data_IF_835682161922
#
_entry.id   IF_835682161922
#
_cell.length_a   1.000
_cell.length_b   1.000
_cell.length_c   1.000
_cell.angle_alpha   90.00
_cell.angle_beta   90.00
_cell.angle_gamma   90.00
#
_symmetry.space_group_name_H-M   'P 1'
#
loop_
_entity.id
_entity.type
_entity.pdbx_description
1 polymer ?
#
# COMPACT_ATOMS: atom_id res chain seq x y z
N UNK A 1 -27.09 4.41 21.87
CA UNK A 1 -25.63 4.81 20.92
C UNK A 1 -25.45 4.06 20.13
N UNK A 2 -25.18 4.56 18.30
CA UNK A 2 -24.39 3.59 17.41
C UNK A 2 -23.04 3.69 18.02
N UNK A 3 -22.61 1.92 17.82
CA UNK A 3 -21.22 1.71 18.34
C UNK A 3 -20.65 2.16 17.01
N UNK A 4 -19.47 2.83 17.27
CA UNK A 4 -18.71 3.33 16.67
C UNK A 4 -17.41 1.84 15.99
N UNK A 5 -18.01 1.26 15.34
CA UNK A 5 -17.91 0.07 14.88
C UNK A 5 -16.43 0.63 13.37
N UNK A 6 -15.46 0.71 13.86
CA UNK A 6 -14.53 0.85 12.81
C UNK A 6 -14.50 -0.30 11.93
N UNK A 7 -14.61 -0.16 10.61
CA UNK A 7 -14.45 -1.03 9.63
C UNK A 7 -13.51 -2.24 9.68
N UNK A 8 -13.54 -3.07 9.77
CA UNK A 8 -12.36 -4.65 9.92
C UNK A 8 -12.12 -5.08 8.73
N UNK A 9 -10.96 -5.46 8.23
CA UNK A 9 -11.04 -6.01 7.38
C UNK A 9 -9.90 -7.39 7.68
N UNK A 10 -10.85 -8.74 7.21
CA UNK A 10 -10.06 -10.15 7.41
C UNK A 10 -10.24 -10.42 6.06
N UNK A 11 -8.71 -11.01 5.94
CA UNK A 11 -8.23 -11.82 5.09
C UNK A 11 -7.47 -13.38 5.89
N UNK A 12 -8.80 -14.81 5.80
CA UNK A 12 -8.20 -15.87 6.15
C UNK A 12 -7.03 -16.39 5.81
N UNK A 13 -6.42 -17.23 7.08
CA UNK A 13 -5.45 -17.95 6.59
C UNK A 13 -5.23 -18.72 5.46
N UNK A 14 -6.18 -19.23 5.42
CA UNK A 14 -6.36 -20.06 3.74
C UNK A 14 -6.13 -19.08 2.58
N UNK A 15 -6.18 -18.32 2.47
CA UNK A 15 -6.48 -16.93 1.63
C UNK A 15 -4.56 -16.24 1.22
N UNK A 16 -4.02 -16.77 2.08
CA UNK A 16 -2.46 -15.99 2.27
C UNK A 16 -1.32 -17.07 2.18
N UNK A 17 -0.30 -16.32 1.38
CA UNK A 17 0.27 -17.30 1.38
C UNK A 17 1.81 -17.71 2.04
N UNK A 18 1.98 -17.24 3.24
CA UNK A 18 2.04 -17.28 4.40
C UNK A 18 1.39 -18.11 5.44
N UNK A 19 0.24 -18.14 5.29
CA UNK A 19 -0.53 -18.27 6.19
C UNK A 19 -0.78 -17.44 7.80
N UNK A 20 -0.73 -16.10 7.58
CA UNK A 20 -0.89 -15.26 8.41
C UNK A 20 -1.97 -14.79 8.15
N UNK A 21 -3.25 -14.45 8.82
CA UNK A 21 -4.08 -14.10 8.87
C UNK A 21 -3.62 -12.27 8.51
N UNK A 22 -4.67 -12.05 7.98
CA UNK A 22 -4.64 -10.16 7.61
C UNK A 22 -6.03 -9.63 8.35
N UNK A 23 -5.80 -9.19 9.33
CA UNK A 23 -6.91 -8.95 10.07
C UNK A 23 -6.42 -7.07 10.68
N UNK A 24 -7.37 -6.52 10.71
CA UNK A 24 -6.75 -4.96 11.18
C UNK A 24 -8.11 -3.79 10.91
N UNK A 25 -8.13 -2.57 11.44
CA UNK A 25 -8.83 -1.64 11.19
C UNK A 25 -8.71 -1.00 9.54
N UNK A 26 -9.90 -0.62 9.20
CA UNK A 26 -9.68 -0.46 7.69
C UNK A 26 -10.13 1.81 8.23
N UNK A 27 -9.26 2.58 7.95
CA UNK A 27 -9.22 3.94 8.00
C UNK A 27 -10.34 4.28 7.38
N UNK A 28 -11.38 4.76 8.41
CA UNK A 28 -12.86 5.44 7.37
C UNK A 28 -12.60 5.91 6.32
N UNK A 29 -12.01 6.78 5.82
CA UNK A 29 -11.33 7.91 4.01
C UNK A 29 -11.21 6.53 3.69
N UNK A 30 -10.75 5.42 3.65
CA UNK A 30 -10.59 4.27 2.85
C UNK A 30 -11.33 3.53 2.66
N UNK A 31 -12.27 3.24 3.86
CA UNK A 31 -13.89 2.79 3.75
C UNK A 31 -14.74 3.01 2.83
N UNK A 32 -14.48 4.42 3.06
CA UNK A 32 -15.24 5.50 2.11
C UNK A 32 -15.26 5.05 0.64
N UNK A 33 -14.29 4.63 0.01
CA UNK A 33 -13.61 4.42 -1.23
C UNK A 33 -14.16 2.97 -1.39
N UNK A 34 -14.24 2.07 -0.48
CA UNK A 34 -14.92 0.46 -0.73
C UNK A 34 -16.47 0.73 -0.44
N UNK A 35 -17.02 1.46 -0.08
CA UNK A 35 -18.21 1.62 0.31
C UNK A 35 -18.84 1.87 -1.05
N UNK A 36 -18.31 3.64 -1.64
CA UNK A 36 -18.63 4.02 -3.01
C UNK A 36 -18.31 3.22 -4.00
N UNK A 37 -17.33 2.18 -3.56
CA UNK A 37 -17.34 0.76 -4.73
C UNK A 37 -18.52 -0.08 -4.44
N UNK A 38 -18.84 -0.73 -3.45
CA UNK A 38 -20.10 -1.47 -3.26
C UNK A 38 -21.20 -0.78 -3.35
N UNK A 39 -21.67 0.62 -3.67
CA UNK A 39 -22.92 0.96 -3.44
C UNK A 39 -23.13 1.57 -4.97
N UNK A 40 -21.79 1.86 -5.58
CA UNK A 40 -22.24 2.25 -6.81
C UNK A 40 -21.31 1.56 -8.07
N UNK A 41 -20.07 1.35 -7.53
CA UNK A 41 -19.11 0.78 -8.50
C UNK A 41 -19.83 -0.63 -9.06
N UNK A 42 -19.75 -1.76 -8.27
CA UNK A 42 -19.95 -3.22 -7.90
C UNK A 42 -21.16 -3.42 -8.97
N UNK A 43 -22.64 -2.14 -8.59
CA UNK A 43 -23.74 -2.51 -9.39
C UNK A 43 -23.69 -1.80 -11.16
N UNK A 44 -22.76 -0.89 -11.06
CA UNK A 44 -22.56 -1.11 -12.82
C UNK A 44 -21.87 -1.67 -13.47
N UNK A 45 -20.77 -2.11 -12.26
CA UNK A 45 -19.65 -3.31 -13.29
C UNK A 45 -20.16 -4.51 -13.62
N UNK A 46 -20.81 -5.00 -13.01
CA UNK A 46 -22.18 -6.49 -12.60
C UNK A 46 -23.16 -6.01 -14.33
N UNK A 47 -23.92 -5.18 -14.16
CA UNK A 47 -24.47 -4.74 -15.18
C UNK A 47 -23.42 -4.57 -16.97
N UNK A 48 -22.57 -3.72 -16.81
CA UNK A 48 -21.65 -3.82 -18.08
C UNK A 48 -20.80 -4.99 -18.21
N UNK A 49 -21.20 -6.06 -17.26
CA UNK A 49 -20.35 -7.01 -17.79
C UNK A 49 -21.26 -8.39 -17.47
N UNK A 50 -22.49 -8.21 -17.29
CA UNK A 50 -23.53 -9.43 -17.46
C UNK A 50 -23.27 -10.11 -19.01
N UNK A 51 -23.26 -9.69 -19.98
CA UNK A 51 -23.33 -10.51 -20.77
C UNK A 51 -22.42 -11.43 -21.31
N UNK A 52 -21.21 -10.95 -20.56
CA UNK A 52 -19.72 -11.95 -20.05
C UNK A 52 -20.03 -12.94 -19.06
N UNK A 53 -20.69 -12.70 -18.46
CA UNK A 53 -21.23 -13.42 -16.94
C UNK A 53 -20.94 -13.18 -15.63
N UNK A 54 -20.72 -11.78 -15.77
CA UNK A 54 -20.37 -11.05 -14.69
C UNK A 54 -22.11 -11.15 -13.78
N UNK A 55 -22.32 -11.73 -11.94
CA UNK A 55 -23.33 -11.55 -11.52
C UNK A 55 -23.01 -11.24 -9.86
N UNK A 56 -24.16 -10.65 -9.22
CA UNK A 56 -23.93 -10.75 -7.87
C UNK A 56 -23.57 -12.16 -7.35
N UNK A 57 -22.48 -11.68 -6.89
CA UNK A 57 -21.53 -13.19 -6.13
C UNK A 57 -21.24 -12.39 -4.66
N UNK A 58 -20.99 -13.64 -3.62
CA UNK A 58 -20.22 -13.03 -2.26
C UNK A 58 -19.04 -12.69 -2.21
N UNK A 59 -18.53 -12.41 -3.29
CA UNK A 59 -17.07 -11.34 -3.82
C UNK A 59 -17.23 -10.25 -3.91
N UNK A 60 -16.41 -9.33 -3.18
CA UNK A 60 -16.20 -7.56 -2.85
C UNK A 60 -15.82 -7.24 -4.82
N UNK A 61 -15.59 -7.99 -5.23
CA UNK A 61 -14.78 -7.48 -6.57
C UNK A 61 -15.13 -8.77 -7.78
N UNK A 62 -16.46 -8.57 -8.18
CA UNK A 62 -16.67 -9.40 -9.09
C UNK A 62 -16.03 -9.89 -10.18
N UNK A 63 -15.47 -11.01 -10.63
CA UNK A 63 -14.94 -11.30 -12.13
C UNK A 63 -15.49 -11.78 -13.23
N UNK A 64 -15.57 -10.76 -14.43
CA UNK A 64 -16.37 -10.46 -15.44
C UNK A 64 -16.75 -11.69 -16.28
N UNK A 65 -16.51 -12.97 -15.71
CA UNK A 65 -16.41 -14.29 -16.33
C UNK A 65 -17.00 -15.10 -15.29
N UNK A 66 -17.82 -14.63 -14.30
CA UNK A 66 -18.26 -15.19 -12.93
C UNK A 66 -17.24 -15.37 -11.55
N UNK A 67 -17.23 -15.50 -10.59
CA UNK A 67 -16.58 -15.71 -9.27
C UNK A 67 -15.81 -14.25 -9.20
N UNK A 68 -14.36 -14.43 -8.38
CA UNK A 68 -14.05 -13.06 -7.85
C UNK A 68 -13.35 -12.50 -9.73
N UNK A 69 -12.86 -11.13 -8.87
CA UNK A 69 -11.64 -10.90 -10.22
C UNK A 69 -10.43 -11.17 -9.90
N UNK A 70 -10.45 -11.86 -11.30
CA UNK A 70 -8.59 -12.64 -11.74
C UNK A 70 -7.78 -11.04 -11.65
N UNK A 71 -6.11 -11.54 -11.08
CA UNK A 71 -5.18 -11.03 -11.04
C UNK A 71 -5.33 -10.55 -12.51
N UNK A 72 -5.47 -10.62 -13.64
CA UNK A 72 -5.23 -10.41 -15.01
C UNK A 72 -6.04 -9.07 -15.35
N UNK A 73 -7.45 -9.02 -14.65
CA UNK A 73 -8.44 -8.33 -14.87
C UNK A 73 -8.15 -7.11 -13.83
N UNK A 74 -7.43 -7.45 -12.38
CA UNK A 74 -6.80 -6.39 -11.93
C UNK A 74 -5.45 -5.84 -12.53
N UNK A 75 -4.98 -6.28 -12.73
CA UNK A 75 -3.89 -5.70 -13.57
C UNK A 75 -4.05 -4.76 -14.62
N UNK A 76 -4.92 -5.00 -15.24
CA UNK A 76 -5.42 -3.94 -16.64
C UNK A 76 -6.02 -2.88 -15.79
N UNK A 77 -6.85 -3.33 -15.30
CA UNK A 77 -7.53 -1.81 -14.26
C UNK A 77 -6.67 -1.00 -13.60
N UNK A 78 -5.72 -1.44 -12.54
CA UNK A 78 -4.90 -0.82 -12.14
C UNK A 78 -3.58 0.00 -12.84
N UNK A 79 -2.99 -0.74 -13.81
CA UNK A 79 -2.12 -0.05 -15.49
C UNK A 79 -3.09 1.37 -16.03
N UNK A 80 -4.47 1.01 -16.35
CA UNK A 80 -5.40 1.77 -16.81
C UNK A 80 -5.14 3.33 -15.68
N UNK A 81 -5.70 2.88 -14.42
CA UNK A 81 -6.19 3.64 -13.65
C UNK A 81 -4.44 4.60 -13.27
N UNK A 82 -3.16 3.99 -12.92
CA UNK A 82 -2.15 4.03 -12.97
C UNK A 82 -1.68 5.65 -14.46
N UNK A 83 -1.94 4.92 -15.56
CA UNK A 83 -1.95 5.60 -16.50
C UNK A 83 -2.47 7.05 -16.90
N UNK A 84 -3.84 7.12 -15.80
CA UNK A 84 -4.68 8.00 -16.38
C UNK A 84 -4.39 8.94 -15.20
N UNK A 85 -3.53 8.45 -14.01
CA UNK A 85 -2.52 9.57 -12.96
C UNK A 85 -1.05 10.18 -13.55
N UNK A 86 -1.01 9.67 -14.63
CA UNK A 86 0.87 9.82 -15.09
C UNK A 86 1.54 8.85 -14.73
N UNK A 87 1.21 7.75 -13.94
CA UNK A 87 2.11 7.17 -13.23
C UNK A 87 2.47 5.89 -13.82
N UNK A 88 2.18 5.26 -15.35
CA UNK A 88 2.57 4.39 -15.60
C UNK A 88 3.98 3.82 -15.75
N UNK A 89 3.38 2.44 -15.16
CA UNK A 89 5.04 1.61 -14.67
C UNK A 89 4.69 1.17 -13.25
N UNK A 90 4.06 1.89 -12.85
CA UNK A 90 3.73 1.90 -11.14
C UNK A 90 3.25 0.57 -10.85
N UNK A 91 3.67 -0.57 -10.37
CA UNK A 91 2.93 -2.11 -10.09
C UNK A 91 2.77 -1.62 -8.32
N UNK A 92 1.44 -3.02 -8.18
CA UNK A 92 0.93 -2.95 -6.82
C UNK A 92 1.77 -3.55 -6.06
N UNK A 93 3.24 -3.89 -6.56
CA UNK A 93 4.27 -4.51 -5.89
C UNK A 93 4.86 -3.48 -5.17
N UNK A 94 5.49 -2.68 -5.98
CA UNK A 94 5.81 -1.06 -6.31
C UNK A 94 5.36 -0.03 -5.47
N UNK A 95 3.78 -0.06 -5.31
CA UNK A 95 2.90 0.52 -3.74
C UNK A 95 3.15 -0.20 -2.87
N UNK A 96 3.42 -1.57 -2.95
CA UNK A 96 3.21 -1.77 -1.15
C UNK A 96 4.66 -1.41 -0.98
N UNK A 97 5.63 -1.13 -1.57
CA UNK A 97 6.95 -0.39 -1.37
C UNK A 97 6.91 0.96 -0.90
N UNK A 98 5.97 1.60 -1.75
CA UNK A 98 6.05 3.12 -1.30
C UNK A 98 5.08 3.43 -0.23
N UNK A 99 4.12 2.18 0.20
CA UNK A 99 3.69 2.61 1.67
C UNK A 99 4.84 2.01 2.27
N UNK A 100 5.53 1.36 2.31
CA UNK A 100 6.72 0.98 3.41
C UNK A 100 7.86 1.89 3.55
N UNK A 101 8.18 3.04 2.61
CA UNK A 101 9.01 3.78 2.82
C UNK A 101 8.21 4.98 3.58
N UNK A 102 7.30 5.67 3.03
CA UNK A 102 6.52 6.84 3.60
C UNK A 102 6.30 6.28 5.28
N UNK A 103 5.93 5.28 5.79
CA UNK A 103 5.67 4.90 7.17
C UNK A 103 7.14 4.72 7.72
N UNK A 104 8.15 4.45 6.75
CA UNK A 104 9.83 4.57 8.03
C UNK A 104 10.52 5.86 7.75
N UNK A 105 9.87 6.88 7.16
CA UNK A 105 10.49 7.95 6.61
C UNK A 105 9.59 8.93 8.26
N UNK A 106 8.28 8.25 8.59
CA UNK A 106 7.60 9.00 9.70
C UNK A 106 7.90 8.30 11.05
N UNK A 107 8.32 7.00 10.71
CA UNK A 107 8.50 5.65 11.92
C UNK A 107 9.85 5.37 11.96
N UNK A 108 11.46 6.33 11.73
CA UNK A 108 12.61 5.63 11.91
C UNK A 108 12.86 3.96 12.96
N UNK A 109 13.12 3.27 11.91
CA UNK A 109 13.76 2.00 13.02
C UNK A 109 12.45 0.93 12.84
N UNK A 110 11.15 1.19 12.65
CA UNK A 110 9.67 0.84 12.90
C UNK A 110 9.96 -0.31 11.72
N UNK A 111 10.44 -1.25 11.68
CA UNK A 111 11.12 -2.31 10.41
C UNK A 111 10.05 -3.70 10.70
N UNK A 112 9.66 -4.13 12.51
CA UNK A 112 8.62 -5.09 12.98
C UNK A 112 7.54 -4.26 12.30
N UNK A 113 7.19 -3.78 12.58
CA UNK A 113 5.45 -3.28 12.08
C UNK A 113 5.39 -2.64 10.55
N UNK A 114 6.53 -2.83 9.92
CA UNK A 114 6.59 -2.87 8.07
C UNK A 114 6.10 -4.56 8.07
N UNK A 115 7.21 -5.23 8.58
CA UNK A 115 7.65 -6.40 8.18
C UNK A 115 6.02 -7.07 8.42
N UNK A 116 5.43 -6.56 9.79
CA UNK A 116 4.06 -7.32 10.02
C UNK A 116 2.85 -6.81 9.00
N UNK A 117 3.07 -5.15 8.56
CA UNK A 117 1.97 -4.98 7.49
C UNK A 117 1.93 -5.42 6.03
N UNK A 118 3.54 -5.60 5.40
CA UNK A 118 3.76 -6.26 4.15
C UNK A 118 3.81 -8.24 4.13
N UNK A 119 3.50 -8.50 5.54
CA UNK A 119 3.01 -9.96 5.65
C UNK A 119 4.79 -10.75 5.32
N UNK A 120 6.09 -9.58 5.75
CA UNK A 120 7.46 -10.48 5.58
C UNK A 120 8.13 -10.89 6.57
N UNK A 121 9.50 -10.88 6.36
CA UNK A 121 9.78 -11.01 7.49
C UNK A 121 10.65 -9.70 7.72
N UNK A 122 11.01 -9.35 9.04
CA UNK A 122 12.14 -8.27 9.85
C UNK A 122 13.48 -8.13 8.62
N UNK A 123 14.15 -9.29 8.48
CA UNK A 123 15.04 -9.37 8.20
C UNK A 123 15.15 -8.80 6.34
N UNK A 124 13.83 -9.42 5.66
CA UNK A 124 13.82 -9.05 4.22
C UNK A 124 13.56 -7.45 4.14
N UNK A 125 12.72 -7.09 4.86
CA UNK A 125 12.27 -5.34 4.90
C UNK A 125 13.63 -4.61 5.58
N UNK A 126 14.43 -4.85 6.51
CA UNK A 126 15.42 -4.41 6.80
C UNK A 126 16.36 -4.65 5.41
N UNK A 127 16.79 -5.90 4.83
CA UNK A 127 17.68 -5.68 3.69
C UNK A 127 17.07 -4.85 2.51
N UNK A 128 15.73 -4.57 2.46
CA UNK A 128 15.13 -3.80 1.13
C UNK A 128 14.91 -2.28 1.74
N UNK A 129 14.62 -1.99 3.14
CA UNK A 129 14.85 -0.28 3.31
C UNK A 129 15.73 -0.17 4.06
N UNK A 130 16.58 -0.83 4.89
CA UNK A 130 17.84 -0.44 5.84
C UNK A 130 18.94 0.98 5.11
N UNK A 131 18.89 -0.10 3.49
CA UNK A 131 19.67 0.63 2.73
C UNK A 131 19.49 1.87 1.82
N UNK A 132 18.17 1.97 1.83
CA UNK A 132 17.47 3.26 1.57
C UNK A 132 17.47 5.08 2.27
N UNK A 133 16.69 4.22 3.58
CA UNK A 133 17.11 5.70 4.56
C UNK A 133 18.32 6.31 4.74
N UNK A 134 19.30 5.40 5.28
CA UNK A 134 20.52 5.43 5.33
C UNK A 134 21.68 6.54 4.93
N UNK A 135 21.56 6.24 3.17
CA UNK A 135 21.68 7.61 1.92
C UNK A 135 21.31 8.39 1.82
N UNK A 136 19.97 8.38 1.92
CA UNK A 136 19.09 9.51 1.62
C UNK A 136 18.77 10.11 2.52
N UNK A 137 18.76 10.44 3.66
CA UNK A 137 19.08 10.74 5.11
C UNK A 137 20.21 11.06 5.32
N UNK A 138 21.58 10.72 5.43
CA UNK A 138 22.71 10.55 5.09
C UNK A 138 23.25 12.22 4.23
N UNK A 139 22.67 11.91 2.89
CA UNK A 139 22.68 13.20 1.54
C UNK A 139 22.42 14.10 2.24
N UNK A 140 20.69 14.14 3.12
CA UNK A 140 19.84 15.12 3.25
C UNK A 140 20.71 16.10 4.58
N UNK A 141 21.18 15.38 5.11
CA UNK A 141 22.23 15.89 6.89
C UNK A 141 23.30 16.38 6.08
N UNK A 142 23.97 15.98 5.34
CA UNK A 142 25.10 16.45 4.77
C UNK A 142 25.03 17.39 3.88
N UNK A 143 23.40 17.89 3.34
CA UNK A 143 23.16 18.97 2.61
C UNK A 143 23.07 20.03 3.65
N UNK A 144 22.25 19.95 4.58
CA UNK A 144 21.80 21.11 6.04
C UNK A 144 22.90 21.04 6.82
N UNK A 145 23.89 20.30 6.96
CA UNK A 145 25.11 20.44 7.59
C UNK A 145 25.79 21.69 6.71
N UNK A 146 26.11 21.58 5.75
CA UNK A 146 26.89 22.49 4.56
C UNK A 146 26.41 23.77 4.56
N UNK A 147 24.82 23.89 4.25
CA UNK A 147 24.20 24.99 4.40
C UNK A 147 24.15 25.75 5.53
N UNK A 148 23.97 25.32 7.06
CA UNK A 148 23.76 25.64 8.30
C UNK A 148 25.39 26.13 8.46
N UNK A 149 26.29 25.68 8.06
CA UNK A 149 27.85 26.11 8.45
C UNK A 149 29.01 26.42 7.19
N UNK A 150 28.62 27.13 6.03
CA UNK A 150 29.43 27.17 5.41
C UNK A 150 31.34 27.63 5.44
N UNK A 151 31.38 27.85 6.61
CA UNK A 151 32.59 28.15 7.13
C UNK A 151 33.05 27.55 8.42
N UNK A 152 32.45 26.10 8.59
CA UNK A 152 33.33 25.33 10.02
C UNK A 152 34.61 25.25 10.05
N UNK A 153 35.49 26.03 9.81
CA UNK A 153 37.39 25.53 10.42
C UNK A 153 37.21 24.82 11.20
N UNK A 154 37.12 23.82 11.65
CA UNK A 154 37.70 23.09 13.13
C UNK A 154 39.23 23.52 13.13
N UNK A 155 40.08 23.97 12.35
CA UNK A 155 41.33 23.98 12.45
C UNK A 155 41.89 25.62 13.45
N UNK A 156 41.23 26.07 14.17
CA UNK A 156 40.92 27.53 14.94
C UNK A 156 40.90 27.55 16.37
N UNK A 157 41.16 26.19 16.89
CA UNK A 157 41.09 26.46 18.40
C UNK A 157 42.70 26.27 18.90
N UNK A 158 43.67 27.20 18.43
CA UNK A 158 44.85 27.72 19.31
C UNK A 158 44.94 28.83 18.98
#
# INVERSE_FOLDING_TARGET
MPIDMKPWLAIERRKVKNRRPIEGPVPSRLWRVVETWRDRGRPLWIARHAATGAADTGALFPGTRGGALSRTTFNKAWNRGMSRLGLPGLTPHTMRHVAATLYLAVHPGGYDVVAALLCDTVRSVENFYVRGEGRAAAELFASVVEELAPGLDLRGAR
#
